data_IF_677008310543
#
_entry.id   IF_677008310543
#
_cell.length_a   1.000
_cell.length_b   1.000
_cell.length_c   1.000
_cell.angle_alpha   90.00
_cell.angle_beta   90.00
_cell.angle_gamma   90.00
#
_symmetry.space_group_name_H-M   'P 1'
#
loop_
_entity.id
_entity.type
_entity.pdbx_description
1 polymer ?
#
# COMPACT_ATOMS: atom_id res chain seq x y z
N UNK A 1 -21.43 -4.99 8.94
CA UNK A 1 -21.48 -3.71 8.54
C UNK A 1 -20.86 -3.72 6.81
N UNK A 2 -21.34 -3.64 5.90
CA UNK A 2 -21.04 -3.67 4.82
C UNK A 2 -19.51 -2.64 4.65
N UNK A 3 -18.35 -3.09 4.29
CA UNK A 3 -17.44 -2.29 3.65
C UNK A 3 -17.86 -2.26 2.38
N UNK A 4 -18.20 -0.58 2.48
CA UNK A 4 -18.46 -0.04 0.91
C UNK A 4 -16.69 -0.03 0.48
N UNK A 5 -16.76 -0.87 -0.68
CA UNK A 5 -15.63 -0.66 -1.53
C UNK A 5 -15.48 0.71 -2.12
N UNK A 6 -14.56 1.29 -1.85
CA UNK A 6 -14.14 2.42 -2.32
C UNK A 6 -13.52 2.36 -3.99
N UNK A 7 -14.19 3.11 -4.54
CA UNK A 7 -14.09 3.00 -6.19
C UNK A 7 -12.90 3.31 -6.39
N UNK A 8 -12.63 2.40 -7.59
CA UNK A 8 -11.20 2.56 -7.89
C UNK A 8 -10.72 4.05 -8.52
N UNK A 9 -9.83 4.41 -8.52
CA UNK A 9 -9.29 5.69 -8.40
C UNK A 9 -8.88 5.67 -10.18
N UNK A 10 -9.45 6.38 -11.03
CA UNK A 10 -9.20 6.74 -12.37
C UNK A 10 -8.15 8.02 -12.27
N UNK A 11 -6.62 7.78 -13.29
CA UNK A 11 -6.40 9.34 -13.70
C UNK A 11 -6.17 9.42 -15.13
N UNK A 12 -6.14 10.11 -15.99
CA UNK A 12 -5.56 10.43 -17.22
C UNK A 12 -5.00 10.48 -17.51
N UNK A 13 -3.68 9.83 -18.33
CA UNK A 13 -2.04 10.47 -18.56
C UNK A 13 -2.12 11.64 -19.35
N UNK A 14 -1.76 12.49 -19.04
CA UNK A 14 -1.32 13.62 -19.88
C UNK A 14 -0.63 13.40 -21.26
N UNK A 15 0.38 12.32 -21.41
CA UNK A 15 1.40 11.67 -22.34
C UNK A 15 0.77 10.39 -21.97
N UNK A 16 0.08 9.43 -23.21
CA UNK A 16 -0.29 8.36 -23.35
C UNK A 16 0.82 7.46 -23.57
N UNK A 17 1.18 5.96 -23.02
CA UNK A 17 2.50 5.54 -23.23
C UNK A 17 2.03 3.82 -23.74
N UNK A 18 2.73 4.43 -24.96
CA UNK A 18 2.55 2.63 -26.21
C UNK A 18 3.68 1.39 -25.46
N UNK A 19 2.82 0.42 -25.14
CA UNK A 19 3.17 -0.33 -24.89
C UNK A 19 3.18 -1.53 -25.98
N UNK A 20 4.65 -1.97 -26.52
CA UNK A 20 5.45 -2.09 -27.34
C UNK A 20 6.03 -3.92 -27.18
N UNK A 21 5.51 -4.63 -28.01
CA UNK A 21 6.01 -6.00 -28.28
C UNK A 21 7.45 -5.91 -28.42
N UNK A 22 8.41 -7.55 -28.22
CA UNK A 22 9.37 -7.42 -28.97
C UNK A 22 10.12 -6.97 -30.52
N UNK A 23 9.17 -6.92 -30.76
CA UNK A 23 9.89 -6.55 -32.36
C UNK A 23 9.45 -4.88 -32.41
N UNK A 24 9.25 -4.17 -31.33
CA UNK A 24 8.75 -2.66 -31.72
C UNK A 24 7.55 -2.70 -31.76
N UNK A 25 6.81 -3.49 -32.34
CA UNK A 25 5.10 -2.62 -32.91
C UNK A 25 4.44 -2.72 -31.40
N UNK A 26 3.94 -1.27 -31.60
CA UNK A 26 2.73 -0.74 -31.14
C UNK A 26 1.45 -2.22 -30.65
N UNK A 27 1.40 -2.30 -29.46
CA UNK A 27 0.26 -3.25 -28.73
C UNK A 27 -0.89 -2.75 -28.16
N UNK A 28 -0.64 -1.66 -27.68
CA UNK A 28 -1.80 -0.65 -26.90
C UNK A 28 -1.29 0.78 -26.76
N UNK A 29 -2.06 1.63 -26.65
CA UNK A 29 -1.50 3.18 -25.99
C UNK A 29 -2.84 2.96 -25.21
N UNK A 30 -1.62 3.13 -23.61
CA UNK A 30 -2.57 3.39 -22.17
C UNK A 30 -2.19 4.54 -22.24
N UNK A 31 -3.66 5.19 -21.96
CA UNK A 31 -4.21 6.73 -21.66
C UNK A 31 -5.05 6.87 -20.46
N UNK A 32 -4.67 6.03 -19.27
CA UNK A 32 -5.41 6.17 -18.41
C UNK A 32 -4.71 5.19 -17.14
N UNK A 33 -4.65 5.24 -15.63
CA UNK A 33 -4.42 4.41 -14.71
C UNK A 33 -5.29 4.02 -14.05
N UNK A 34 -5.70 2.92 -13.71
CA UNK A 34 -6.36 2.52 -12.63
C UNK A 34 -6.02 2.10 -11.32
N UNK A 35 -6.03 3.18 -10.13
CA UNK A 35 -5.61 2.85 -8.67
C UNK A 35 -6.72 2.22 -8.42
N UNK A 36 -6.09 0.78 -8.14
CA UNK A 36 -6.66 0.24 -6.64
C UNK A 36 -6.34 0.63 -5.01
N UNK A 37 -7.07 0.59 -4.79
CA UNK A 37 -7.18 0.86 -2.80
C UNK A 37 -5.99 -0.16 -2.51
N UNK A 38 -4.76 0.55 -2.19
CA UNK A 38 -3.40 -0.43 -1.05
C UNK A 38 -3.80 -0.79 -0.17
N UNK A 39 -3.38 -2.39 0.40
CA UNK A 39 -3.79 -3.16 1.83
C UNK A 39 -2.42 -3.10 2.59
N UNK A 40 -2.33 -3.53 3.98
CA UNK A 40 -1.69 -3.46 4.33
C UNK A 40 -0.42 -4.10 4.45
N UNK A 41 -0.54 -5.71 3.41
CA UNK A 41 0.57 -6.68 2.46
C UNK A 41 1.32 -5.45 1.63
N UNK A 42 0.54 -4.16 0.88
CA UNK A 42 1.40 -3.65 -0.15
C UNK A 42 2.23 -2.40 0.69
N UNK A 43 1.17 -1.99 1.84
CA UNK A 43 1.98 -1.35 2.82
C UNK A 43 3.63 -1.64 3.08
N UNK A 44 3.40 -2.83 3.78
CA UNK A 44 4.63 -3.50 3.87
C UNK A 44 5.45 -3.47 2.99
N UNK A 45 5.20 -3.58 1.75
CA UNK A 45 6.19 -4.10 0.60
C UNK A 45 6.73 -2.88 0.40
N UNK A 46 6.29 -1.46 0.35
CA UNK A 46 6.52 -0.57 -0.13
C UNK A 46 6.86 0.21 1.41
N UNK A 47 6.92 -0.01 2.03
CA UNK A 47 8.50 0.17 3.41
C UNK A 47 9.27 -0.66 3.41
N UNK A 48 9.22 -1.92 3.22
CA UNK A 48 10.56 -2.50 3.18
C UNK A 48 10.91 -2.05 1.84
N UNK A 49 10.67 -1.91 0.87
CA UNK A 49 11.60 -0.97 -0.51
C UNK A 49 12.56 -0.13 -0.41
N UNK A 50 11.65 1.12 0.28
CA UNK A 50 11.98 2.11 0.98
C UNK A 50 13.30 1.87 2.13
N UNK A 51 13.56 1.23 2.97
CA UNK A 51 14.42 0.25 4.38
C UNK A 51 14.05 -0.70 4.63
N UNK A 52 15.22 -1.62 4.17
CA UNK A 52 15.13 -2.53 4.59
C UNK A 52 14.51 -3.24 6.14
N UNK A 53 13.49 -4.14 6.26
CA UNK A 53 12.36 -4.24 7.46
C UNK A 53 11.46 -3.51 8.25
N UNK A 54 11.55 -1.51 7.65
CA UNK A 54 10.91 -1.17 8.28
C UNK A 54 9.39 -1.63 8.27
N UNK A 55 8.90 -2.10 7.17
CA UNK A 55 7.45 -2.83 6.48
C UNK A 55 7.18 -3.77 7.78
N UNK A 56 8.54 -4.73 7.71
CA UNK A 56 7.97 -5.92 8.83
C UNK A 56 8.01 -5.42 10.14
N UNK A 57 8.76 -4.38 10.86
CA UNK A 57 8.62 -3.40 12.15
C UNK A 57 7.08 -2.99 12.16
N UNK A 58 6.78 -2.34 11.36
CA UNK A 58 5.40 -1.40 11.16
C UNK A 58 4.67 -2.62 11.79
N UNK A 59 4.52 -4.15 11.00
CA UNK A 59 3.56 -4.80 10.74
C UNK A 59 3.61 -5.37 12.06
N UNK A 60 4.55 -5.56 12.82
CA UNK A 60 4.87 -6.39 14.32
C UNK A 60 4.61 -5.38 15.38
N UNK A 61 4.65 -4.21 15.12
CA UNK A 61 3.81 -3.28 16.08
C UNK A 61 2.76 -2.75 16.16
N UNK A 62 1.94 -3.02 15.12
CA UNK A 62 0.24 -2.77 14.78
C UNK A 62 -0.68 -4.14 15.28
N UNK A 63 0.61 -5.13 14.95
CA UNK A 63 -0.28 -6.31 15.35
C UNK A 63 0.21 -6.97 16.78
N UNK A 64 0.86 -6.44 17.42
CA UNK A 64 0.86 -6.55 19.04
C UNK A 64 0.34 -5.90 19.69
N UNK A 65 -0.24 -4.19 19.16
CA UNK A 65 -0.65 -3.53 19.79
C UNK A 65 -2.13 -3.76 19.50
N UNK A 66 -2.95 -4.20 18.19
CA UNK A 66 -4.28 -4.45 18.03
C UNK A 66 -4.80 -5.99 18.23
N UNK A 67 -3.43 -6.91 19.11
CA UNK A 67 -3.41 -8.12 18.96
C UNK A 67 -4.61 -8.54 18.10
N UNK A 68 -3.92 -8.50 16.40
CA UNK A 68 -4.50 -9.37 15.54
C UNK A 68 -3.31 -10.10 14.77
N UNK A 69 -3.58 -11.35 14.34
CA UNK A 69 -2.32 -11.70 13.65
C UNK A 69 -1.95 -10.96 12.41
N UNK A 70 -0.70 -11.36 12.27
CA UNK A 70 -0.02 -10.48 10.45
C UNK A 70 -1.01 -11.05 9.25
N UNK A 71 -1.76 -12.15 9.25
CA UNK A 71 -2.86 -12.27 7.96
C UNK A 71 -4.06 -11.06 8.04
N UNK A 72 -4.27 -11.00 8.88
CA UNK A 72 -5.31 -9.48 9.43
C UNK A 72 -4.74 -8.14 8.77
N UNK A 73 -3.68 -8.16 9.31
CA UNK A 73 -2.68 -6.25 8.84
C UNK A 73 -3.00 -6.09 7.40
N UNK A 74 -2.31 -7.95 6.66
CA UNK A 74 -2.38 -7.95 5.30
C UNK A 74 -3.35 -7.14 4.86
N UNK A 75 -4.68 -7.33 5.29
CA UNK A 75 -6.06 -7.19 4.56
C UNK A 75 -6.36 -5.65 4.81
N UNK A 76 -6.19 -5.22 5.65
CA UNK A 76 -6.20 -3.72 6.25
C UNK A 76 -6.31 -3.15 4.80
N UNK A 77 -7.07 -1.78 5.35
CA UNK A 77 -6.66 -0.99 4.42
C UNK A 77 -5.49 0.04 4.63
N UNK A 78 -4.29 0.02 3.56
CA UNK A 78 -3.48 0.60 3.73
C UNK A 78 -3.41 2.09 4.40
N UNK A 79 -4.19 2.98 4.34
CA UNK A 79 -4.44 4.10 5.61
C UNK A 79 -5.25 4.02 6.72
N UNK A 80 -5.39 2.84 7.09
CA UNK A 80 -5.69 2.65 8.61
C UNK A 80 -4.97 1.95 9.02
N UNK A 81 -3.63 1.46 8.27
CA UNK A 81 -2.40 1.36 8.94
C UNK A 81 -1.18 1.77 8.81
N UNK A 82 -1.93 2.88 8.88
CA UNK A 82 -0.38 4.07 8.95
C UNK A 82 -1.16 4.76 9.53
N UNK A 83 -2.77 5.01 10.18
CA UNK A 83 -3.01 5.15 11.47
C UNK A 83 -2.83 4.80 12.89
N UNK A 84 -2.52 3.59 12.46
CA UNK A 84 -2.51 2.36 13.89
C UNK A 84 -1.25 2.11 13.87
N UNK A 85 -0.10 2.25 12.72
CA UNK A 85 1.43 3.08 12.85
C UNK A 85 1.31 3.81 13.97
N UNK A 86 0.75 4.86 13.65
CA UNK A 86 0.92 6.20 14.82
C UNK A 86 0.54 6.15 15.86
N UNK A 87 -0.65 5.55 16.03
CA UNK A 87 -0.82 4.93 17.36
C UNK A 87 0.26 3.99 18.05
N UNK A 88 0.54 3.05 17.18
CA UNK A 88 1.56 2.12 17.96
C UNK A 88 3.20 2.82 18.05
N UNK A 89 3.83 3.15 17.26
CA UNK A 89 4.74 4.16 17.16
C UNK A 89 4.80 5.03 18.77
N UNK A 90 3.65 5.72 18.82
CA UNK A 90 3.86 6.64 20.45
C UNK A 90 3.91 5.20 21.48
N UNK A 91 3.72 4.55 21.65
CA UNK A 91 3.34 3.36 23.17
C UNK A 91 4.95 3.30 22.94
N UNK A 92 5.91 2.70 22.15
CA UNK A 92 7.28 2.55 22.35
C UNK A 92 8.25 3.40 22.11
N UNK A 93 7.69 4.91 22.00
CA UNK A 93 8.49 6.07 22.10
C UNK A 93 9.39 5.91 20.26
N UNK A 94 9.14 5.79 19.38
CA UNK A 94 9.74 5.54 17.99
C UNK A 94 9.31 6.40 17.31
N UNK A 95 10.18 7.66 16.37
CA UNK A 95 10.29 8.01 15.98
C UNK A 95 9.95 7.14 14.43
N UNK A 96 8.77 6.74 13.89
CA UNK A 96 9.35 6.56 12.38
C UNK A 96 9.00 7.27 11.46
N UNK A 97 10.06 7.79 10.50
CA UNK A 97 10.15 8.36 9.42
C UNK A 97 8.48 8.70 8.63
N UNK A 98 7.87 9.63 8.58
CA UNK A 98 6.56 9.80 8.04
C UNK A 98 7.02 10.09 6.42
#
# INVERSE_FOLDING_TARGET
MSGVAAEPVVYPLKYPVELRNRDGAVVETVTELTFKRLNGGDARKALNAKDKGMGEMVMVLVCASAGIPPSTFDKMDAEDVFKAQDIASDFFGLSLPT
#
